data_IF_774508644118
#
_entry.id   IF_774508644118
#
_cell.length_a   1.000
_cell.length_b   1.000
_cell.length_c   1.000
_cell.angle_alpha   90.00
_cell.angle_beta   90.00
_cell.angle_gamma   90.00
#
_symmetry.space_group_name_H-M   'P 1'
#
loop_
_entity.id
_entity.type
_entity.pdbx_description
1 polymer ?
#
# COMPACT_ATOMS: atom_id res chain seq x y z
N UNK A 1 -15.19 -53.83 9.01
CA UNK A 1 -15.47 -53.27 7.81
C UNK A 1 -15.22 -51.79 8.46
N UNK A 2 -14.39 -50.41 8.55
CA UNK A 2 -14.46 -49.18 8.72
C UNK A 2 -14.83 -48.43 8.14
N UNK A 3 -15.91 -47.61 8.51
CA UNK A 3 -16.45 -46.63 7.66
C UNK A 3 -16.22 -45.61 8.20
N UNK A 4 -16.26 -44.45 7.07
CA UNK A 4 -15.59 -42.71 7.93
C UNK A 4 -14.24 -42.43 7.43
N UNK A 5 -14.01 -42.16 6.41
CA UNK A 5 -13.18 -40.41 5.85
C UNK A 5 -13.82 -39.87 5.36
N UNK A 6 -14.27 -38.49 5.84
CA UNK A 6 -14.60 -37.41 4.90
C UNK A 6 -13.99 -36.27 6.45
N UNK A 7 -13.03 -36.04 6.44
CA UNK A 7 -12.62 -34.80 7.05
C UNK A 7 -13.01 -33.69 5.90
N UNK A 8 -14.29 -33.62 5.80
CA UNK A 8 -14.26 -31.83 4.91
C UNK A 8 -13.87 -30.94 6.10
N UNK A 9 -12.65 -30.57 6.03
CA UNK A 9 -12.38 -28.89 6.77
C UNK A 9 -12.32 -28.33 5.85
N UNK A 10 -13.53 -27.64 5.62
CA UNK A 10 -13.46 -26.41 4.37
C UNK A 10 -13.16 -25.03 5.31
N UNK A 11 -11.97 -25.42 4.78
CA UNK A 11 -11.27 -23.91 5.59
C UNK A 11 -11.66 -22.75 4.18
N UNK A 12 -12.54 -22.32 5.28
CA UNK A 12 -12.74 -20.54 3.83
C UNK A 12 -11.62 -19.96 4.66
N UNK A 13 -10.76 -19.63 3.86
CA UNK A 13 -10.07 -18.41 3.78
C UNK A 13 -11.32 -17.72 3.37
N UNK A 14 -11.17 -16.91 5.08
CA UNK A 14 -11.72 -15.77 4.71
C UNK A 14 -10.66 -14.31 3.86
N UNK A 15 -10.77 -14.17 2.68
CA UNK A 15 -10.29 -12.98 1.91
C UNK A 15 -11.01 -11.97 2.71
N UNK A 16 -9.81 -11.50 3.93
CA UNK A 16 -10.54 -10.22 4.61
C UNK A 16 -9.72 -9.59 3.70
N UNK A 17 -11.04 -8.97 1.94
CA UNK A 17 -10.23 -7.81 1.95
C UNK A 17 -10.51 -6.55 2.61
N UNK A 18 -9.32 -6.33 3.64
CA UNK A 18 -9.13 -4.99 4.75
C UNK A 18 -8.73 -4.32 3.50
N UNK A 19 -9.80 -3.24 4.10
CA UNK A 19 -10.20 -2.15 3.47
C UNK A 19 -8.71 -1.19 3.94
N UNK A 20 -7.78 -1.05 3.58
CA UNK A 20 -6.76 -0.22 3.66
C UNK A 20 -6.79 0.86 3.30
N UNK A 21 -7.02 1.66 3.40
CA UNK A 21 -7.63 3.60 3.42
C UNK A 21 -6.08 3.94 3.06
N UNK A 22 -5.45 4.23 2.32
CA UNK A 22 -4.69 5.76 1.78
C UNK A 22 -5.10 6.84 1.42
N UNK A 23 -4.36 7.66 3.13
CA UNK A 23 -4.72 9.33 3.25
C UNK A 23 -2.99 9.59 2.80
N UNK A 24 -3.12 10.54 1.76
CA UNK A 24 -2.13 11.24 1.03
C UNK A 24 -1.60 12.65 1.23
N UNK A 25 -0.53 13.15 1.15
CA UNK A 25 -0.22 14.71 1.46
C UNK A 25 0.66 15.15 0.92
N UNK A 26 0.95 15.72 -0.32
CA UNK A 26 1.67 16.05 -1.21
C UNK A 26 2.69 17.07 -0.67
N UNK A 27 4.26 17.19 -0.47
CA UNK A 27 4.67 18.35 -0.66
C UNK A 27 5.83 18.80 -1.97
N UNK A 28 5.99 19.67 -1.71
CA UNK A 28 7.47 19.54 -2.43
C UNK A 28 8.62 18.55 -2.80
N UNK A 29 9.01 18.37 -1.43
CA UNK A 29 10.25 17.23 -1.33
C UNK A 29 9.72 15.55 -1.65
N UNK A 30 8.39 15.65 -1.45
CA UNK A 30 7.86 14.39 -1.55
C UNK A 30 6.59 13.96 -1.02
N UNK A 31 5.97 12.77 -0.68
CA UNK A 31 4.49 12.29 -0.99
C UNK A 31 4.33 11.60 0.69
N UNK A 32 3.72 12.13 1.78
CA UNK A 32 3.28 11.16 3.08
C UNK A 32 2.19 10.51 2.47
N UNK A 33 2.52 9.53 2.98
CA UNK A 33 1.04 8.38 2.90
C UNK A 33 0.95 8.04 4.40
N UNK A 34 -0.38 7.40 4.96
CA UNK A 34 -0.71 6.99 6.09
C UNK A 34 -2.11 6.10 5.54
N UNK A 35 -1.33 5.09 6.02
CA UNK A 35 -2.29 3.91 6.03
C UNK A 35 -3.03 3.40 7.17
N UNK A 36 -4.57 3.38 6.69
CA UNK A 36 -4.82 2.50 7.95
C UNK A 36 -6.37 1.89 7.56
N UNK A 37 -6.70 0.48 8.38
CA UNK A 37 -7.41 -0.76 8.17
C UNK A 37 -8.08 -0.31 9.52
N UNK A 38 -9.30 -0.57 9.22
CA UNK A 38 -10.69 -0.46 10.07
C UNK A 38 -10.53 0.98 11.31
N UNK A 39 -9.76 2.24 10.29
CA UNK A 39 -9.61 3.26 11.61
C UNK A 39 -8.03 3.29 12.29
N UNK A 40 -7.79 1.70 12.31
CA UNK A 40 -6.22 1.94 12.98
C UNK A 40 -5.24 2.06 11.93
N UNK A 41 -4.15 2.47 12.61
CA UNK A 41 -2.85 2.53 11.62
C UNK A 41 -2.53 1.08 11.10
N UNK A 42 -2.14 1.18 10.08
CA UNK A 42 -1.62 0.14 9.38
C UNK A 42 -0.17 -0.41 9.37
N UNK A 43 0.62 -1.01 9.99
CA UNK A 43 2.17 -1.07 9.79
C UNK A 43 2.14 -2.16 8.81
N UNK A 44 3.52 -2.29 8.52
CA UNK A 44 4.17 -2.98 8.10
C UNK A 44 4.35 -3.10 6.60
N UNK A 45 3.49 -2.26 5.81
CA UNK A 45 2.57 -2.43 4.67
C UNK A 45 3.89 -1.95 3.77
N UNK A 46 4.02 -2.71 2.53
CA UNK A 46 5.21 -1.85 1.74
C UNK A 46 4.54 -0.98 0.39
N UNK A 47 5.15 0.32 0.28
CA UNK A 47 4.63 1.04 -0.33
C UNK A 47 5.41 1.21 -1.56
N UNK A 48 4.63 1.68 -2.81
CA UNK A 48 5.44 1.47 -3.80
C UNK A 48 5.02 2.27 -4.59
N UNK A 49 5.83 3.02 -5.85
CA UNK A 49 5.34 4.00 -6.85
C UNK A 49 5.75 3.20 -8.43
N UNK A 50 4.68 2.88 -9.11
CA UNK A 50 4.57 2.69 -10.56
C UNK A 50 4.75 3.35 -11.82
N UNK A 51 5.14 4.70 -11.72
CA UNK A 51 4.43 5.68 -12.80
C UNK A 51 5.91 6.45 -12.76
N UNK A 52 6.49 6.58 -11.66
CA UNK A 52 7.61 7.36 -11.74
C UNK A 52 9.17 6.71 -11.89
N UNK A 53 9.90 6.87 -12.91
CA UNK A 53 11.15 5.87 -13.46
C UNK A 53 12.28 6.18 -12.55
N UNK A 54 12.15 7.63 -11.79
CA UNK A 54 12.97 7.85 -10.96
C UNK A 54 13.10 6.71 -9.02
N UNK A 55 11.52 6.49 -9.04
CA UNK A 55 11.43 5.43 -7.83
C UNK A 55 11.38 4.34 -8.40
N UNK A 56 11.38 3.60 -9.81
CA UNK A 56 11.27 2.63 -10.23
C UNK A 56 11.98 1.46 -9.56
N UNK A 57 11.10 0.12 -8.47
CA UNK A 57 11.63 -0.83 -8.07
C UNK A 57 12.39 -0.18 -6.26
N UNK A 58 11.70 1.23 -6.27
CA UNK A 58 11.97 1.80 -4.58
C UNK A 58 10.71 1.15 -4.26
N UNK A 59 10.41 0.43 -2.57
CA UNK A 59 10.21 0.08 -1.54
C UNK A 59 9.92 0.78 -0.58
N UNK A 60 8.95 1.27 0.26
CA UNK A 60 9.09 2.53 1.44
C UNK A 60 7.84 1.58 2.52
N UNK A 61 8.52 1.43 3.33
CA UNK A 61 7.77 0.30 4.63
C UNK A 61 6.80 1.22 5.64
N UNK A 62 5.74 0.80 5.82
CA UNK A 62 5.04 1.60 6.49
C UNK A 62 5.30 1.74 8.38
N UNK A 63 5.52 2.49 9.18
CA UNK A 63 6.20 2.87 10.65
C UNK A 63 4.31 2.14 11.44
N UNK A 64 5.08 2.23 12.94
CA UNK A 64 3.85 1.20 13.94
C UNK A 64 3.02 2.77 13.95
N UNK A 65 3.04 3.57 13.68
CA UNK A 65 1.68 4.50 13.02
C UNK A 65 0.90 4.47 11.37
N UNK A 66 1.10 3.83 10.89
CA UNK A 66 0.83 3.20 9.90
C UNK A 66 1.14 4.47 8.57
N UNK A 67 2.81 5.38 9.11
CA UNK A 67 2.96 6.46 7.78
C UNK A 67 4.07 5.95 7.36
N UNK A 68 4.41 6.51 5.89
CA UNK A 68 5.99 6.19 5.14
C UNK A 68 5.92 8.32 4.68
N UNK A 69 6.82 7.92 4.64
CA UNK A 69 7.35 9.55 3.38
C UNK A 69 8.14 8.72 2.25
N UNK A 70 7.93 9.27 1.05
CA UNK A 70 8.36 8.74 -0.32
C UNK A 70 9.08 10.07 -0.66
N UNK A 71 10.12 9.91 -0.50
CA UNK A 71 10.92 10.72 -1.32
C UNK A 71 10.44 11.23 -2.70
N UNK A 72 10.38 12.26 -3.41
CA UNK A 72 9.76 12.48 -4.91
C UNK A 72 10.24 13.98 -5.23
N UNK A 73 11.06 14.18 -6.19
CA UNK A 73 11.45 14.85 -6.75
C UNK A 73 11.32 14.83 -8.02
N UNK A 74 10.13 16.02 -8.66
CA UNK A 74 9.98 15.88 -9.92
C UNK A 74 10.59 17.09 -10.78
N UNK A 75 10.91 16.79 -12.26
CA UNK A 75 11.33 18.06 -12.75
C UNK A 75 10.18 18.37 -13.62
N UNK A 76 8.51 17.88 -13.23
CA UNK A 76 7.55 18.58 -13.87
C UNK A 76 6.63 17.90 -13.45
N UNK A 77 5.55 18.26 -13.34
CA UNK A 77 4.04 18.44 -12.22
C UNK A 77 3.89 16.81 -13.24
N UNK A 78 3.33 15.70 -12.57
CA UNK A 78 2.46 14.43 -13.03
C UNK A 78 1.76 13.95 -11.97
N UNK A 79 0.85 13.14 -12.63
CA UNK A 79 -0.06 11.98 -11.50
C UNK A 79 0.98 11.32 -11.14
N UNK A 80 1.13 10.67 -9.78
CA UNK A 80 1.33 9.53 -9.32
C UNK A 80 0.96 8.33 -8.87
N UNK A 81 0.95 7.36 -9.13
CA UNK A 81 0.05 5.94 -8.57
C UNK A 81 1.15 5.67 -7.29
N UNK A 82 0.34 5.37 -6.34
CA UNK A 82 0.72 4.65 -4.89
C UNK A 82 0.38 3.37 -4.70
N UNK A 83 0.99 2.15 -4.31
CA UNK A 83 0.50 0.93 -4.23
C UNK A 83 1.27 0.41 -3.16
N UNK A 84 -0.02 -0.15 -2.03
CA UNK A 84 0.41 -0.71 -0.77
C UNK A 84 0.31 -1.96 -1.12
N UNK A 85 1.10 -2.59 -0.73
CA UNK A 85 1.13 -4.32 -0.44
C UNK A 85 1.60 -4.82 0.92
N UNK A 86 0.82 -6.02 1.10
CA UNK A 86 1.44 -6.89 2.39
C UNK A 86 2.54 -7.61 2.21
N UNK A 87 2.73 -8.70 3.39
CA UNK A 87 4.17 -9.20 3.02
C UNK A 87 4.28 -10.24 2.20
N UNK A 88 2.60 -10.78 1.65
CA UNK A 88 2.82 -11.71 0.30
C UNK A 88 2.88 -11.05 -1.33
N UNK A 89 3.06 -9.92 -0.81
CA UNK A 89 3.30 -8.95 -2.48
C UNK A 89 2.02 -8.58 -2.77
N UNK A 90 0.58 -8.84 -1.94
CA UNK A 90 -0.60 -8.66 -2.59
C UNK A 90 -1.08 -7.13 -2.77
N UNK A 91 -1.27 -6.54 -3.21
CA UNK A 91 -1.52 -5.23 -3.84
C UNK A 91 -3.14 -4.68 -2.59
N UNK A 92 -3.18 -4.50 -1.44
CA UNK A 92 -4.33 -4.05 -0.64
C UNK A 92 -5.10 -2.60 -0.67
N UNK A 93 -4.34 -1.87 -1.55
CA UNK A 93 -4.96 -0.56 -1.41
C UNK A 93 -3.87 0.34 -2.73
N UNK A 94 -4.46 0.97 -3.19
CA UNK A 94 -3.73 2.21 -4.49
C UNK A 94 -4.74 3.06 -4.59
N UNK A 95 -4.00 4.55 -4.52
CA UNK A 95 -4.39 5.66 -4.96
C UNK A 95 -3.39 6.41 -5.82
N UNK A 96 -4.16 7.37 -6.76
CA UNK A 96 -3.20 8.10 -7.66
C UNK A 96 -3.11 9.64 -6.98
N UNK A 97 -2.20 10.06 -6.71
CA UNK A 97 -2.10 11.70 -6.48
C UNK A 97 -1.31 13.01 -7.23
N UNK A 98 -2.04 14.16 -7.37
CA UNK A 98 -1.50 14.71 -8.49
C UNK A 98 -0.36 15.38 -7.74
N UNK A 99 1.31 15.37 -8.10
CA UNK A 99 2.37 16.32 -7.84
C UNK A 99 3.02 16.89 -8.67
N UNK A 100 2.63 18.17 -7.94
CA UNK A 100 3.16 19.40 -8.52
C UNK A 100 4.44 19.63 -8.57
N UNK A 101 5.07 19.94 -9.64
CA UNK A 101 6.18 20.99 -9.50
C UNK A 101 6.46 22.40 -9.46
N UNK A 102 6.35 22.62 -7.93
CA UNK A 102 6.46 24.47 -8.42
C UNK A 102 7.90 24.60 -8.47
N UNK A 103 7.85 25.73 -9.39
CA UNK A 103 9.30 26.43 -9.99
C UNK A 103 9.22 27.46 -9.03
#
# INVERSE_FOLDING_TARGET
MLKSIALSTLLVASMSASAVELNTSNTNSGIHVKATDQSSPAAGLTVSVTNVPQLNGASFTTDERGRVFIPLSLNASRSVNIVASDDMDMSVASTTVFHSHSR
#
